data_IF_398901750800
#
_entry.id   IF_398901750800
#
_cell.length_a   1.000
_cell.length_b   1.000
_cell.length_c   1.000
_cell.angle_alpha   90.00
_cell.angle_beta   90.00
_cell.angle_gamma   90.00
#
_symmetry.space_group_name_H-M   'P 1'
#
loop_
_entity.id
_entity.type
_entity.pdbx_description
1 polymer ?
#
# COMPACT_ATOMS: atom_id res chain seq x y z
N UNK A 1 2.12 5.68 -36.55
CA UNK A 1 1.83 6.21 -35.58
C UNK A 1 1.29 5.22 -33.75
N UNK A 2 0.25 4.23 -34.25
CA UNK A 2 -0.21 3.24 -33.45
C UNK A 2 1.30 2.87 -32.43
N UNK A 3 2.12 2.16 -32.78
CA UNK A 3 3.62 1.64 -31.82
C UNK A 3 3.99 2.39 -30.63
N UNK A 4 3.89 3.63 -30.76
CA UNK A 4 4.00 4.40 -30.05
C UNK A 4 3.50 4.98 -29.15
N UNK A 5 2.25 4.86 -29.52
CA UNK A 5 0.77 4.77 -28.07
C UNK A 5 1.13 3.68 -27.22
N UNK A 6 1.25 2.99 -28.14
CA UNK A 6 1.14 1.21 -27.49
C UNK A 6 2.57 1.13 -26.52
N UNK A 7 3.28 1.93 -26.73
CA UNK A 7 4.68 1.67 -25.86
C UNK A 7 4.69 2.86 -24.78
N UNK A 8 3.75 3.61 -24.97
CA UNK A 8 3.41 5.01 -23.82
C UNK A 8 2.79 4.37 -22.90
N UNK A 9 1.46 3.51 -23.15
CA UNK A 9 0.56 2.75 -22.42
C UNK A 9 1.23 1.62 -22.25
N UNK A 10 1.97 0.86 -22.35
CA UNK A 10 3.01 0.18 -22.09
C UNK A 10 4.25 0.41 -20.58
N UNK A 11 4.76 1.35 -20.60
CA UNK A 11 5.34 2.12 -19.77
C UNK A 11 4.70 2.62 -18.47
N UNK A 12 3.37 3.18 -18.74
CA UNK A 12 2.48 3.83 -18.16
C UNK A 12 1.95 2.51 -17.12
N UNK A 13 1.50 1.48 -17.75
CA UNK A 13 1.46 0.28 -17.25
C UNK A 13 2.06 -0.36 -16.11
N UNK A 14 3.62 -0.50 -16.48
CA UNK A 14 4.76 -0.75 -15.74
C UNK A 14 4.67 0.01 -14.61
N UNK A 15 4.88 1.17 -14.99
CA UNK A 15 4.83 2.30 -13.71
C UNK A 15 3.77 1.97 -12.52
N UNK A 16 2.68 2.25 -12.93
CA UNK A 16 1.34 1.62 -11.87
C UNK A 16 1.87 0.33 -11.49
N UNK A 17 2.36 -0.55 -11.89
CA UNK A 17 2.45 -2.11 -11.63
C UNK A 17 3.84 -1.75 -10.41
N UNK A 18 5.06 -1.36 -10.25
CA UNK A 18 5.81 -0.98 -9.83
C UNK A 18 5.51 -0.20 -8.62
N UNK A 19 4.75 0.90 -8.72
CA UNK A 19 3.85 1.97 -7.76
C UNK A 19 3.30 0.84 -6.97
N UNK A 20 2.45 -0.08 -7.20
CA UNK A 20 2.08 -1.51 -6.49
C UNK A 20 2.51 -1.76 -5.97
N UNK A 21 3.93 -2.69 -6.53
CA UNK A 21 4.60 -3.21 -5.53
C UNK A 21 5.29 -2.83 -4.30
N UNK A 22 6.05 -1.35 -4.96
CA UNK A 22 6.64 -0.51 -3.77
C UNK A 22 5.87 -0.20 -2.80
N UNK A 23 4.81 0.30 -2.82
CA UNK A 23 3.63 0.31 -1.87
C UNK A 23 3.08 -0.91 -0.81
N UNK A 24 3.20 -1.99 -1.40
CA UNK A 24 2.91 -3.36 -0.65
C UNK A 24 4.48 -3.13 0.14
N UNK A 25 5.56 -3.37 -0.53
CA UNK A 25 6.87 -3.65 0.06
C UNK A 25 7.14 -2.87 1.13
N UNK A 26 6.53 -1.15 1.01
CA UNK A 26 6.26 0.01 2.42
C UNK A 26 5.71 -0.60 3.35
N UNK A 27 4.41 -0.73 2.86
CA UNK A 27 3.78 -1.40 4.18
C UNK A 27 4.17 -2.57 5.13
N UNK A 28 4.72 -3.39 4.26
CA UNK A 28 5.24 -4.73 4.82
C UNK A 28 6.20 -4.39 5.50
N UNK A 29 7.27 -3.88 5.34
CA UNK A 29 8.21 -3.42 5.94
C UNK A 29 7.95 -2.13 7.05
N UNK A 30 6.90 -1.61 7.11
CA UNK A 30 6.06 -0.81 8.20
C UNK A 30 5.46 -1.59 9.41
N UNK A 31 5.09 -2.19 8.70
CA UNK A 31 4.47 -3.75 9.47
C UNK A 31 5.68 -4.52 10.47
N UNK A 32 6.78 -4.61 9.91
CA UNK A 32 8.19 -5.11 10.65
C UNK A 32 8.46 -4.08 11.41
N UNK A 33 8.24 -2.99 11.98
CA UNK A 33 8.94 -2.00 12.93
C UNK A 33 7.88 -2.65 14.20
N UNK A 34 9.09 -1.83 15.21
CA UNK A 34 8.97 -1.78 16.75
C UNK A 34 7.48 -1.11 16.85
N UNK A 35 6.57 -1.59 18.04
CA UNK A 35 5.71 -0.70 18.58
C UNK A 35 4.02 -1.67 18.39
N UNK A 36 3.64 -1.33 19.51
CA UNK A 36 1.89 -2.13 19.91
C UNK A 36 1.43 -1.48 18.55
N UNK A 37 0.82 -2.37 17.82
CA UNK A 37 -0.13 -2.21 16.56
C UNK A 37 -1.69 -3.71 16.37
N UNK A 38 -2.71 -3.08 16.17
CA UNK A 38 -3.52 -4.35 15.58
C UNK A 38 -4.37 -3.65 14.45
N UNK A 39 -4.75 -4.88 14.17
CA UNK A 39 -5.51 -5.02 12.85
C UNK A 39 -7.37 -4.96 13.38
N UNK A 40 -7.83 -3.59 12.27
CA UNK A 40 -8.81 -3.34 12.46
C UNK A 40 -9.66 -4.42 12.20
N UNK A 41 -11.06 -4.13 13.03
CA UNK A 41 -12.37 -4.96 12.96
C UNK A 41 -12.71 -4.28 11.12
N UNK A 42 -13.41 -4.62 10.13
CA UNK A 42 -14.66 -4.29 8.93
C UNK A 42 -15.46 -2.86 9.57
N UNK A 43 -16.32 -3.33 11.16
CA UNK A 43 -17.04 -2.08 11.44
C UNK A 43 -16.21 -0.53 11.65
N UNK A 44 -14.47 -1.15 11.87
CA UNK A 44 -14.07 0.18 12.42
C UNK A 44 -13.33 0.55 11.17
N UNK A 45 -13.47 0.11 9.89
CA UNK A 45 -13.01 0.76 8.68
C UNK A 45 -14.20 1.81 7.45
N UNK A 46 -14.00 2.66 7.90
CA UNK A 46 -14.58 3.81 7.57
C UNK A 46 -14.46 3.81 5.82
N UNK A 47 -13.37 3.21 5.03
CA UNK A 47 -13.46 3.28 3.74
C UNK A 47 -13.32 2.01 3.30
N UNK A 48 -14.19 1.07 2.93
CA UNK A 48 -14.38 -0.23 2.58
C UNK A 48 -12.86 -0.86 1.61
N UNK A 49 -11.76 -1.55 2.09
CA UNK A 49 -10.63 -2.14 1.81
C UNK A 49 -10.92 -3.60 1.43
N UNK A 50 -10.10 -4.23 0.53
CA UNK A 50 -9.98 -5.83 0.15
C UNK A 50 -8.87 -6.41 1.05
N UNK A 51 -7.89 -5.10 1.45
CA UNK A 51 -6.60 -5.44 2.38
C UNK A 51 -6.78 -4.97 3.65
N UNK A 52 -6.12 -6.13 5.03
CA UNK A 52 -5.68 -5.96 6.12
C UNK A 52 -5.41 -4.60 6.49
N UNK A 53 -6.11 -3.23 7.43
CA UNK A 53 -6.09 -2.49 7.85
C UNK A 53 -5.54 -2.55 9.17
N UNK A 54 -4.15 -1.89 9.47
CA UNK A 54 -3.47 -1.64 10.92
C UNK A 54 -3.57 -0.53 11.44
N UNK A 55 -3.87 -0.44 12.70
CA UNK A 55 -3.67 0.72 13.76
C UNK A 55 -2.49 0.57 14.58
N UNK A 56 -1.47 1.55 14.61
CA UNK A 56 -0.85 1.73 15.50
C UNK A 56 -1.43 2.12 17.22
N UNK A 57 -0.80 1.67 18.31
CA UNK A 57 -1.12 2.47 19.48
C UNK A 57 -0.69 4.02 19.21
N UNK A 58 -1.14 5.29 20.60
CA UNK A 58 -0.38 5.97 20.47
C UNK A 58 0.59 6.36 21.56
N UNK A 59 2.24 5.57 21.11
CA UNK A 59 3.26 5.57 22.12
C UNK A 59 3.90 6.41 21.32
N UNK A 60 4.61 7.26 22.22
CA UNK A 60 5.84 7.88 21.59
C UNK A 60 6.75 6.98 21.43
N UNK A 61 7.70 7.30 20.09
CA UNK A 61 9.02 6.69 19.91
C UNK A 61 10.00 7.16 20.67
N UNK A 62 10.48 6.27 21.44
CA UNK A 62 11.92 6.75 23.25
C UNK A 62 13.05 6.92 22.00
#
# INVERSE_FOLDING_TARGET
>A
MASSYRELEARRNRANQLEKLYMDMALQKELQKNGQKRKLREDEIVQPTSKPVYKWRAERKR
#
